data_IF_097641158800
#
_entry.id   IF_097641158800
#
_cell.length_a   1.000
_cell.length_b   1.000
_cell.length_c   1.000
_cell.angle_alpha   90.00
_cell.angle_beta   90.00
_cell.angle_gamma   90.00
#
_symmetry.space_group_name_H-M   'P 1'
#
loop_
_entity.id
_entity.type
_entity.pdbx_description
1 polymer ?
#
# COMPACT_ATOMS: atom_id res chain seq x y z
N UNK A 1 -33.11 10.27 30.12
CA UNK A 1 -33.26 9.25 29.09
C UNK A 1 -31.97 8.66 28.86
N UNK A 2 -31.73 7.48 30.11
CA UNK A 2 -30.79 6.27 30.05
C UNK A 2 -31.07 5.47 29.64
N UNK A 3 -30.51 3.87 29.37
CA UNK A 3 -30.47 3.03 28.58
C UNK A 3 -31.11 1.84 29.33
N UNK A 4 -32.07 1.39 28.77
CA UNK A 4 -33.48 0.55 29.81
C UNK A 4 -32.74 -0.64 29.11
N UNK A 5 -31.66 -1.56 29.81
CA UNK A 5 -30.93 -3.17 29.59
C UNK A 5 -30.11 -2.93 30.72
N UNK A 6 -29.38 -2.57 31.73
CA UNK A 6 -28.43 -3.07 32.66
C UNK A 6 -29.35 -4.13 33.69
N UNK A 7 -30.53 -4.38 33.66
CA UNK A 7 -31.41 -5.40 34.52
C UNK A 7 -31.56 -7.00 34.27
N UNK A 8 -30.95 -7.92 33.87
CA UNK A 8 -30.84 -9.17 33.58
C UNK A 8 -29.05 -9.63 34.45
N UNK A 9 -29.45 -10.03 35.39
CA UNK A 9 -28.28 -10.57 36.44
C UNK A 9 -28.72 -12.01 35.69
N UNK A 10 -27.53 -12.75 34.87
CA UNK A 10 -27.77 -14.07 34.41
C UNK A 10 -27.08 -14.71 35.57
N UNK A 11 -27.68 -14.95 36.90
CA UNK A 11 -27.34 -16.14 37.33
C UNK A 11 -26.87 -17.39 36.98
N UNK A 12 -25.91 -18.24 37.24
CA UNK A 12 -25.77 -19.22 36.45
C UNK A 12 -26.57 -20.50 37.14
N UNK A 13 -27.55 -21.23 36.06
CA UNK A 13 -28.18 -22.46 36.07
C UNK A 13 -26.67 -23.75 36.60
N UNK A 14 -26.98 -24.14 37.82
CA UNK A 14 -26.27 -25.31 38.12
C UNK A 14 -27.07 -26.68 37.71
N UNK A 15 -26.51 -26.98 36.46
CA UNK A 15 -27.55 -28.80 36.31
C UNK A 15 -26.61 -29.60 37.56
N UNK A 16 -27.05 -29.76 38.48
CA UNK A 16 -26.57 -31.03 38.72
C UNK A 16 -26.70 -32.44 38.34
N UNK A 17 -25.29 -32.61 37.70
CA UNK A 17 -25.34 -34.31 37.61
C UNK A 17 -24.16 -34.58 36.72
N UNK A 18 -23.35 -33.80 36.44
CA UNK A 18 -21.87 -33.68 35.38
C UNK A 18 -20.92 -33.88 36.52
N UNK A 19 -19.82 -34.38 36.83
CA UNK A 19 -18.30 -34.48 36.93
C UNK A 19 -17.48 -33.43 36.82
N UNK A 20 -17.20 -32.08 37.27
CA UNK A 20 -16.55 -31.49 36.91
C UNK A 20 -14.58 -32.10 36.90
N UNK A 21 -14.26 -32.18 35.50
CA UNK A 21 -12.84 -32.19 35.63
C UNK A 21 -12.14 -31.15 35.75
N UNK A 22 -11.32 -30.86 36.44
CA UNK A 22 -9.99 -29.53 37.08
C UNK A 22 -9.90 -29.35 35.91
N UNK A 23 -9.74 -28.71 35.05
CA UNK A 23 -8.72 -27.86 34.27
C UNK A 23 -7.45 -27.79 35.02
N UNK A 24 -6.25 -28.79 34.97
CA UNK A 24 -4.80 -28.08 34.96
C UNK A 24 -4.07 -26.90 34.12
N UNK A 25 -4.40 -26.14 34.62
CA UNK A 25 -3.66 -24.47 34.39
C UNK A 25 -1.96 -25.08 33.31
N UNK A 26 -2.21 -25.39 32.19
CA UNK A 26 -0.47 -25.75 31.48
C UNK A 26 -0.20 -24.35 31.32
N UNK A 27 1.55 -24.45 32.13
CA UNK A 27 2.23 -23.97 32.14
C UNK A 27 2.88 -23.79 30.59
N UNK A 28 2.97 -22.51 30.27
CA UNK A 28 3.26 -21.89 29.08
C UNK A 28 4.53 -22.35 28.99
N UNK A 29 4.94 -23.41 27.91
CA UNK A 29 6.66 -23.64 27.51
C UNK A 29 7.10 -21.97 26.83
N UNK A 30 8.62 -21.42 27.12
CA UNK A 30 9.29 -20.70 26.23
C UNK A 30 9.52 -21.45 25.47
N UNK A 31 9.91 -21.03 24.08
CA UNK A 31 10.73 -21.60 23.12
C UNK A 31 10.01 -21.76 21.80
N UNK A 32 9.77 -21.68 20.84
CA UNK A 32 11.19 -21.73 19.70
C UNK A 32 11.26 -20.56 18.79
N UNK A 33 12.56 -19.98 19.02
CA UNK A 33 13.19 -19.20 17.86
C UNK A 33 12.70 -18.95 16.24
N UNK A 34 12.35 -17.77 15.96
CA UNK A 34 12.33 -17.58 14.25
C UNK A 34 13.17 -16.94 14.10
N UNK A 35 14.57 -17.51 12.87
CA UNK A 35 15.45 -16.50 12.21
C UNK A 35 14.64 -15.99 11.49
N UNK A 36 15.16 -14.15 11.60
CA UNK A 36 14.91 -13.43 10.71
C UNK A 36 16.01 -12.91 10.68
N UNK A 37 16.92 -12.81 10.07
CA UNK A 37 18.47 -12.00 9.10
C UNK A 37 17.60 -10.47 9.45
N UNK A 38 17.92 -9.93 10.03
CA UNK A 38 17.84 -8.78 10.38
C UNK A 38 18.21 -8.34 12.07
N UNK A 39 19.25 -7.24 12.29
CA UNK A 39 20.03 -7.17 13.80
C UNK A 39 18.61 -6.78 14.14
N UNK A 40 18.26 -7.65 15.08
CA UNK A 40 18.07 -7.24 16.40
C UNK A 40 18.77 -6.34 17.40
N UNK A 41 18.19 -5.06 17.60
CA UNK A 41 18.95 -4.06 18.55
C UNK A 41 19.24 -4.90 19.70
N UNK A 42 20.92 -5.40 19.90
CA UNK A 42 21.27 -5.63 21.10
C UNK A 42 20.44 -5.40 22.37
N UNK A 43 19.68 -7.03 22.59
CA UNK A 43 18.54 -6.41 23.92
C UNK A 43 18.95 -6.29 25.16
N UNK A 44 20.28 -6.82 25.24
CA UNK A 44 21.41 -6.66 26.40
C UNK A 44 22.23 -5.59 26.54
N UNK A 45 22.13 -4.66 25.74
CA UNK A 45 22.80 -3.57 26.25
C UNK A 45 21.86 -2.10 26.27
N UNK A 46 20.35 -2.26 25.75
CA UNK A 46 19.38 -1.65 26.51
C UNK A 46 19.15 -1.53 27.97
N UNK A 47 19.01 -3.60 28.18
CA UNK A 47 19.04 -3.42 29.23
C UNK A 47 20.27 -3.25 30.31
N UNK A 48 21.05 -3.08 29.95
CA UNK A 48 22.28 -2.59 31.30
C UNK A 48 22.47 -1.21 31.25
N UNK A 49 21.79 -0.49 30.47
CA UNK A 49 21.78 1.08 30.26
C UNK A 49 20.25 1.37 31.21
N UNK A 50 19.49 0.88 31.58
CA UNK A 50 18.57 1.34 31.91
C UNK A 50 17.01 1.47 30.99
N UNK A 51 17.30 0.90 29.85
CA UNK A 51 16.34 1.39 28.81
C UNK A 51 16.72 2.22 27.89
N UNK A 52 18.25 2.22 27.70
CA UNK A 52 18.83 3.55 26.93
C UNK A 52 19.36 2.20 26.37
N UNK A 53 19.25 2.53 24.87
CA UNK A 53 19.41 2.03 23.41
C UNK A 53 20.38 2.96 22.36
N UNK A 54 21.58 2.22 22.00
CA UNK A 54 22.55 2.98 20.81
C UNK A 54 21.96 3.73 19.59
N UNK A 55 22.02 4.73 19.41
CA UNK A 55 21.87 5.47 18.05
C UNK A 55 22.76 4.83 17.17
N UNK A 56 22.32 4.37 16.39
CA UNK A 56 22.37 3.34 14.59
C UNK A 56 22.57 4.43 13.71
N UNK A 57 21.90 4.89 13.79
CA UNK A 57 21.76 6.18 12.54
C UNK A 57 21.51 7.61 13.48
N UNK A 58 21.99 9.30 12.32
CA UNK A 58 21.74 10.19 12.22
C UNK A 58 20.21 10.51 12.88
N UNK A 59 19.48 9.89 11.90
CA UNK A 59 17.97 9.80 12.47
C UNK A 59 17.15 9.60 13.43
N UNK A 60 17.90 9.00 14.11
CA UNK A 60 17.84 8.03 15.54
C UNK A 60 17.98 9.44 16.12
N UNK A 61 18.85 10.31 16.54
CA UNK A 61 19.62 11.20 17.25
C UNK A 61 18.57 12.52 17.24
N UNK A 62 17.35 12.11 17.84
CA UNK A 62 16.48 13.22 18.56
C UNK A 62 15.18 13.18 19.85
N UNK A 63 15.59 13.98 20.59
CA UNK A 63 14.41 14.33 21.78
C UNK A 63 15.61 13.78 23.29
N UNK A 64 15.41 12.90 23.96
CA UNK A 64 16.43 12.82 25.25
C UNK A 64 17.36 11.78 24.72
N UNK A 65 18.44 12.14 24.80
CA UNK A 65 19.52 11.79 24.72
C UNK A 65 20.70 11.69 26.19
N UNK A 66 21.56 10.79 26.24
CA UNK A 66 22.59 10.48 26.82
C UNK A 66 24.00 10.09 26.09
N UNK A 67 24.86 10.99 26.75
CA UNK A 67 26.30 10.81 25.75
C UNK A 67 27.16 10.09 27.17
N UNK A 68 27.45 8.99 26.31
CA UNK A 68 28.79 8.62 27.16
C UNK A 68 29.97 8.13 26.59
N UNK A 69 30.98 8.71 27.14
CA UNK A 69 32.20 8.94 26.97
C UNK A 69 33.51 7.90 26.61
N UNK A 70 33.01 7.02 28.15
CA UNK A 70 33.35 6.27 28.39
C UNK A 70 32.65 4.66 29.26
N UNK A 71 33.31 3.93 29.14
CA UNK A 71 32.04 2.56 30.23
C UNK A 71 31.46 3.43 31.33
N UNK A 72 30.17 3.39 31.18
CA UNK A 72 29.04 3.77 32.31
C UNK A 72 29.11 4.87 32.29
N UNK A 73 29.97 5.73 31.96
CA UNK A 73 30.03 7.50 32.40
C UNK A 73 30.09 8.56 31.54
N UNK A 74 28.58 9.00 31.66
CA UNK A 74 27.82 9.89 31.20
C UNK A 74 28.62 11.11 30.99
N UNK A 75 27.74 12.00 29.99
CA UNK A 75 28.06 13.84 30.37
C UNK A 75 27.04 14.24 31.50
N UNK A 76 27.95 15.04 32.15
CA UNK A 76 27.15 15.27 33.10
C UNK A 76 27.07 16.72 33.24
N UNK A 77 25.66 17.28 33.34
CA UNK A 77 25.73 19.09 33.16
C UNK A 77 26.05 19.57 34.82
N UNK A 78 26.85 21.21 35.10
CA UNK A 78 26.79 21.46 36.01
C UNK A 78 26.14 22.60 36.29
N UNK A 79 25.68 23.40 37.25
CA UNK A 79 25.10 24.72 37.58
C UNK A 79 25.63 25.58 37.30
N UNK A 80 27.07 25.42 37.42
CA UNK A 80 28.02 26.83 36.65
C UNK A 80 28.27 26.97 35.22
N UNK A 81 27.33 25.95 34.35
CA UNK A 81 27.54 25.81 33.30
C UNK A 81 28.65 25.43 32.99
N UNK A 82 29.06 24.57 33.20
CA UNK A 82 30.31 23.73 32.96
C UNK A 82 29.89 22.32 32.66
N UNK A 83 30.35 21.60 31.62
CA UNK A 83 29.83 19.94 31.68
C UNK A 83 31.32 18.89 32.27
N UNK A 84 31.02 17.78 32.92
CA UNK A 84 31.99 17.41 33.48
C UNK A 84 31.77 15.71 33.24
N UNK A 85 33.03 14.66 33.28
CA UNK A 85 32.12 12.91 32.82
C UNK A 85 31.64 12.98 34.23
N UNK A 86 30.99 12.29 34.40
CA UNK A 86 30.06 11.60 35.46
C UNK A 86 30.98 10.14 36.24
N UNK A 87 30.44 10.14 37.19
CA UNK A 87 30.85 8.95 38.29
C UNK A 87 30.31 7.40 36.82
N UNK A 88 30.91 6.45 37.12
CA UNK A 88 30.84 5.30 36.53
C UNK A 88 29.70 4.69 37.07
N UNK A 89 28.50 4.45 36.60
CA UNK A 89 27.32 4.12 37.01
C UNK A 89 27.49 2.25 37.24
N UNK A 90 26.41 1.36 37.85
CA UNK A 90 26.14 0.22 37.75
C UNK A 90 25.62 -0.13 36.30
N UNK A 91 25.41 -1.52 36.23
CA UNK A 91 24.27 -2.07 35.17
C UNK A 91 23.11 -2.37 35.73
N UNK A 92 22.57 -1.51 34.73
CA UNK A 92 20.90 -1.66 35.03
C UNK A 92 20.53 -0.30 35.37
N UNK A 93 21.47 0.54 35.87
CA UNK A 93 21.28 2.23 36.11
C UNK A 93 21.05 3.01 35.33
N UNK A 94 20.05 3.95 34.95
CA UNK A 94 19.64 4.92 34.74
C UNK A 94 20.41 6.18 34.65
N UNK A 95 21.28 6.72 33.21
CA UNK A 95 21.76 8.18 33.78
C UNK A 95 20.63 9.05 34.64
N UNK A 96 21.45 9.99 34.92
CA UNK A 96 21.00 10.86 36.16
C UNK A 96 20.37 12.05 35.28
N UNK A 97 19.35 12.76 36.01
CA UNK A 97 18.30 13.74 35.64
C UNK A 97 19.28 14.70 34.77
N UNK A 98 20.83 14.79 35.40
CA UNK A 98 21.41 16.26 35.13
C UNK A 98 22.64 15.66 33.90
N UNK A 99 22.26 14.33 33.34
CA UNK A 99 23.46 13.32 32.42
C UNK A 99 22.14 13.32 31.17
N UNK A 100 21.08 13.55 31.62
CA UNK A 100 20.23 13.54 30.46
C UNK A 100 19.92 14.77 30.11
N UNK A 101 20.42 15.33 28.53
CA UNK A 101 20.38 15.96 27.66
C UNK A 101 19.00 16.04 26.33
N UNK A 102 18.66 16.87 25.41
CA UNK A 102 18.13 16.85 24.40
C UNK A 102 18.46 17.42 23.27
N UNK A 103 19.02 15.93 22.53
CA UNK A 103 19.27 16.60 20.85
C UNK A 103 18.31 16.91 20.43
N UNK A 104 18.67 18.17 19.76
CA UNK A 104 17.22 19.26 18.39
C UNK A 104 18.30 19.06 17.31
N UNK A 105 17.71 18.15 15.93
CA UNK A 105 17.70 18.22 14.63
C UNK A 105 18.01 19.80 14.45
N UNK A 106 19.48 20.44 14.12
CA UNK A 106 19.28 21.44 13.57
C UNK A 106 19.23 21.29 11.53
N UNK A 107 19.93 20.73 11.09
CA UNK A 107 19.73 20.04 9.77
C UNK A 107 19.79 18.75 9.73
N UNK A 108 20.54 18.12 8.51
CA UNK A 108 19.86 16.94 7.66
C UNK A 108 21.50 16.44 8.53
N UNK A 109 22.68 17.13 8.67
CA UNK A 109 23.92 16.70 9.25
C UNK A 109 24.54 17.12 10.29
N UNK A 110 23.78 18.27 10.78
CA UNK A 110 24.41 19.07 12.52
C UNK A 110 22.81 18.81 13.88
N UNK A 111 23.34 18.22 14.45
CA UNK A 111 22.59 18.45 15.81
C UNK A 111 23.44 19.62 16.74
N UNK A 112 22.15 19.86 17.61
CA UNK A 112 22.44 20.77 18.77
C UNK A 112 21.96 20.41 19.94
N UNK A 113 22.77 19.86 21.10
CA UNK A 113 22.72 19.22 22.40
C UNK A 113 22.19 20.40 23.44
N UNK A 114 20.75 20.17 23.95
CA UNK A 114 20.77 21.03 25.55
C UNK A 114 20.65 20.20 26.52
N UNK A 115 21.09 20.82 27.68
CA UNK A 115 21.10 20.75 28.72
C UNK A 115 19.83 20.31 29.58
N UNK A 116 19.77 19.33 30.80
CA UNK A 116 19.30 19.90 31.76
C UNK A 116 18.40 20.88 32.29
N UNK A 117 19.64 22.03 32.31
CA UNK A 117 19.05 23.25 32.65
C UNK A 117 18.65 23.92 31.64
N UNK A 118 18.27 23.66 30.75
CA UNK A 118 17.81 24.59 29.53
C UNK A 118 19.12 25.52 28.48
N UNK A 119 20.05 25.05 28.72
CA UNK A 119 20.86 25.79 27.52
C UNK A 119 21.91 24.96 26.50
N UNK A 120 22.14 25.27 25.67
CA UNK A 120 22.80 24.65 24.54
C UNK A 120 24.38 24.17 24.70
N UNK A 121 24.87 22.85 24.38
CA UNK A 121 26.32 22.84 24.56
C UNK A 121 26.97 23.26 23.64
N UNK A 122 28.26 24.73 24.00
CA UNK A 122 28.35 25.31 22.72
C UNK A 122 29.94 25.23 23.59
N UNK A 123 30.97 25.96 22.40
CA UNK A 123 32.01 25.90 22.33
C UNK A 123 32.71 27.41 23.18
N UNK A 124 33.78 27.75 23.80
CA UNK A 124 34.73 28.34 24.30
C UNK A 124 35.38 28.95 23.11
N UNK A 125 35.86 29.68 23.17
CA UNK A 125 37.23 30.28 22.69
C UNK A 125 38.34 29.73 23.20
N UNK A 126 38.55 29.07 24.24
CA UNK A 126 39.38 28.15 25.20
C UNK A 126 39.37 27.20 24.84
N UNK A 127 39.06 26.24 23.73
CA UNK A 127 38.27 24.97 23.35
C UNK A 127 37.74 24.04 24.49
N UNK A 128 37.39 24.92 25.84
CA UNK A 128 36.26 24.29 26.25
C UNK A 128 34.83 24.79 26.35
N UNK A 129 33.93 23.74 26.44
CA UNK A 129 32.62 22.91 26.85
C UNK A 129 31.56 23.66 27.65
N UNK A 130 31.05 24.53 27.36
CA UNK A 130 30.19 25.28 28.36
C UNK A 130 28.35 25.29 27.77
N UNK A 131 28.23 25.08 28.71
CA UNK A 131 26.11 25.68 28.73
C UNK A 131 25.66 26.90 29.01
N UNK A 132 26.27 28.16 28.57
CA UNK A 132 25.48 29.20 28.71
C UNK A 132 24.44 29.91 27.97
N UNK A 133 24.47 29.36 26.91
CA UNK A 133 23.84 30.09 25.19
C UNK A 133 22.01 29.15 25.48
N UNK A 134 21.31 30.80 25.18
CA UNK A 134 19.77 29.94 25.19
C UNK A 134 19.54 29.67 23.57
N UNK A 135 20.19 30.26 22.65
CA UNK A 135 20.15 30.16 21.50
C UNK A 135 20.79 29.25 20.91
N UNK A 136 20.94 28.49 19.74
CA UNK A 136 21.41 27.54 18.85
C UNK A 136 22.26 28.67 17.67
N UNK A 137 23.38 28.87 18.34
CA UNK A 137 24.17 30.04 17.12
C UNK A 137 25.14 28.47 16.23
N UNK A 138 26.55 29.05 15.73
CA UNK A 138 27.14 28.77 15.39
C UNK A 138 28.03 27.59 16.13
N UNK A 139 28.23 28.33 17.14
CA UNK A 139 29.45 27.68 18.22
C UNK A 139 28.29 26.31 18.86
N UNK A 140 27.15 26.34 19.24
CA UNK A 140 26.14 25.29 19.35
C UNK A 140 25.97 23.78 18.25
N UNK A 141 26.01 24.17 17.36
CA UNK A 141 25.69 23.35 16.15
C UNK A 141 27.05 21.98 16.51
N UNK A 142 26.71 20.76 16.59
CA UNK A 142 27.49 19.38 16.65
C UNK A 142 27.06 18.56 15.35
N UNK A 143 28.41 17.92 14.77
CA UNK A 143 28.12 17.02 13.74
C UNK A 143 28.51 15.54 14.48
N UNK A 144 27.30 14.87 14.63
CA UNK A 144 27.92 13.37 14.59
C UNK A 144 28.65 12.49 13.40
N UNK A 145 29.84 11.80 13.72
CA UNK A 145 30.36 11.44 13.09
C UNK A 145 30.34 9.93 12.91
N UNK A 146 29.59 8.94 12.30
CA UNK A 146 29.92 7.66 12.23
C UNK A 146 30.60 7.11 11.48
N UNK A 147 31.70 6.20 12.32
CA UNK A 147 32.51 5.84 11.34
C UNK A 147 33.03 4.11 11.86
N UNK A 148 32.82 2.99 11.00
CA UNK A 148 33.49 1.89 11.59
C UNK A 148 32.35 1.41 12.49
N UNK A 149 31.68 1.89 13.02
CA UNK A 149 30.50 1.05 13.96
C UNK A 149 30.61 2.30 15.29
N UNK A 150 31.74 2.72 15.50
CA UNK A 150 32.54 3.61 16.37
C UNK A 150 31.85 5.48 16.17
N UNK A 151 31.38 6.35 17.07
CA UNK A 151 30.84 7.33 16.82
C UNK A 151 31.67 8.42 17.85
N UNK A 152 31.95 9.42 16.72
CA UNK A 152 32.62 10.84 17.45
C UNK A 152 31.92 11.94 17.35
N UNK A 153 32.11 13.17 17.90
CA UNK A 153 31.06 14.31 17.73
C UNK A 153 32.05 15.45 17.33
N UNK A 154 31.77 16.26 16.08
CA UNK A 154 32.15 16.83 15.97
C UNK A 154 32.18 18.61 16.15
N UNK A 155 33.13 19.59 16.65
CA UNK A 155 32.71 20.89 17.02
C UNK A 155 32.66 21.49 15.79
N UNK A 156 32.17 23.04 16.16
CA UNK A 156 31.89 23.75 15.28
C UNK A 156 33.37 24.41 14.89
N UNK A 157 34.60 24.38 15.87
CA UNK A 157 36.05 24.29 16.11
C UNK A 157 36.90 23.52 14.98
N UNK A 158 35.98 22.71 14.25
CA UNK A 158 36.62 20.94 13.69
C UNK A 158 37.28 20.19 14.38
N UNK A 159 36.92 20.58 15.69
CA UNK A 159 37.91 19.21 16.57
C UNK A 159 36.82 18.67 17.43
N UNK A 160 37.38 17.31 17.82
CA UNK A 160 36.42 16.20 18.41
C UNK A 160 36.14 16.40 20.13
N UNK A 161 35.00 16.09 20.29
CA UNK A 161 34.43 16.31 21.91
C UNK A 161 35.83 15.34 22.70
N UNK A 162 36.15 15.67 23.43
CA UNK A 162 36.92 14.93 24.50
C UNK A 162 36.80 15.14 25.88
N UNK A 163 37.53 14.35 26.93
CA UNK A 163 37.34 14.79 28.22
C UNK A 163 38.91 14.66 28.75
N UNK A 164 39.72 15.71 30.02
CA UNK A 164 40.64 15.72 30.26
C UNK A 164 40.80 14.82 31.70
N UNK A 165 42.20 15.35 31.98
CA UNK A 165 42.28 14.15 33.03
C UNK A 165 41.53 14.12 34.55
N UNK A 166 40.81 15.56 34.54
CA UNK A 166 40.44 16.22 35.97
C UNK A 166 38.94 15.78 35.51
N UNK A 167 38.82 15.19 34.22
CA UNK A 167 37.25 14.92 33.76
C UNK A 167 36.58 16.28 33.18
N UNK A 168 37.10 17.11 32.94
CA UNK A 168 36.21 18.57 32.22
C UNK A 168 36.34 18.24 30.92
N UNK A 169 35.46 18.81 30.43
CA UNK A 169 34.69 18.48 29.31
C UNK A 169 35.52 19.58 27.80
N UNK A 170 36.52 19.47 27.10
CA UNK A 170 37.26 19.92 26.02
C UNK A 170 37.15 19.74 24.57
N UNK A 171 37.28 20.06 23.35
CA UNK A 171 37.08 20.02 22.37
C UNK A 171 38.35 20.31 21.22
N UNK A 172 39.41 19.64 21.85
CA UNK A 172 41.10 20.12 21.50
C UNK A 172 41.57 19.79 20.28
N UNK A 173 41.15 18.02 20.20
CA UNK A 173 41.75 16.59 18.93
C UNK A 173 41.45 17.19 17.57
N UNK A 174 42.28 17.12 16.77
CA UNK A 174 41.75 17.62 15.08
C UNK A 174 41.15 15.84 14.57
N UNK A 175 41.58 14.74 15.23
CA UNK A 175 41.72 13.86 15.12
C UNK A 175 41.08 12.90 15.98
N UNK A 176 39.86 11.84 15.79
CA UNK A 176 39.09 10.90 16.77
C UNK A 176 40.19 10.20 17.19
N UNK A 177 41.11 10.37 18.25
CA UNK A 177 41.40 9.38 19.22
C UNK A 177 40.36 7.86 19.43
N UNK A 178 40.72 7.46 20.25
CA UNK A 178 40.22 6.18 21.42
C UNK A 178 39.50 6.94 22.24
N UNK A 179 40.17 7.83 22.95
CA UNK A 179 39.41 9.29 24.15
C UNK A 179 38.37 9.98 23.24
N UNK A 180 38.14 9.97 22.31
CA UNK A 180 37.45 11.05 21.82
C UNK A 180 36.02 10.21 20.91
N UNK A 181 35.76 8.62 20.86
CA UNK A 181 34.97 7.90 20.70
C UNK A 181 33.87 7.97 21.65
N UNK A 182 32.76 8.24 21.18
CA UNK A 182 32.23 8.08 22.46
C UNK A 182 30.45 7.48 21.87
N UNK A 183 29.62 7.26 22.68
CA UNK A 183 28.47 6.80 22.19
C UNK A 183 27.02 7.32 22.62
N UNK A 184 25.90 7.69 21.89
CA UNK A 184 24.67 8.65 21.86
C UNK A 184 24.09 7.60 21.92
N UNK A 185 23.41 7.14 23.51
CA UNK A 185 22.29 6.69 23.65
C UNK A 185 20.66 7.69 23.75
N UNK A 186 19.97 6.89 23.54
CA UNK A 186 18.62 7.40 23.34
C UNK A 186 17.52 6.90 24.16
N UNK A 187 16.71 8.01 24.98
CA UNK A 187 15.14 7.36 25.20
C UNK A 187 14.23 7.48 24.93
N UNK A 188 13.87 7.71 23.51
CA UNK A 188 13.23 7.97 22.52
C UNK A 188 12.47 6.77 22.60
N UNK A 189 11.38 6.40 22.53
CA UNK A 189 10.32 5.46 22.54
C UNK A 189 10.62 4.96 20.89
N UNK A 190 11.17 4.16 20.50
CA UNK A 190 10.89 3.66 18.81
C UNK A 190 9.38 3.22 19.10
N UNK A 191 8.39 4.36 18.86
CA UNK A 191 7.16 3.23 18.29
C UNK A 191 7.40 3.51 16.67
N UNK A 192 8.93 3.72 15.93
CA UNK A 192 8.70 3.29 15.14
C UNK A 192 8.45 1.84 15.07
N UNK A 193 7.19 1.51 14.72
CA UNK A 193 6.57 0.34 14.21
C UNK A 193 7.51 -0.20 13.26
N UNK A 194 8.05 -1.79 13.22
CA UNK A 194 8.66 -1.98 12.47
C UNK A 194 8.02 -2.71 10.88
N UNK A 195 6.52 -1.81 11.02
CA UNK A 195 6.04 -3.08 10.14
C UNK A 195 4.80 -2.02 10.17
N UNK A 196 5.29 -0.07 10.06
CA UNK A 196 4.42 0.67 9.67
C UNK A 196 4.45 0.48 8.22
N UNK A 197 5.45 0.15 7.46
CA UNK A 197 4.91 -0.17 5.81
C UNK A 197 3.91 -1.46 5.94
N UNK A 198 3.68 -2.10 6.98
CA UNK A 198 3.21 -3.32 6.51
C UNK A 198 1.64 -2.97 7.07
N UNK A 199 0.63 -2.81 6.41
CA UNK A 199 -0.68 -2.97 6.82
C UNK A 199 -0.98 -3.66 8.18
N UNK A 200 -1.46 -2.97 9.49
CA UNK A 200 -2.18 -3.51 10.51
C UNK A 200 -3.03 -5.28 9.97
N UNK A 201 -2.91 -5.12 9.05
CA UNK A 201 -4.27 -6.37 8.23
C UNK A 201 -3.43 -7.80 8.27
N UNK A 202 -1.67 -7.29 7.44
CA UNK A 202 -0.75 -8.29 7.50
C UNK A 202 -0.10 -8.32 8.61
N UNK A 203 0.11 -7.91 9.54
CA UNK A 203 0.63 -8.03 10.28
C UNK A 203 0.08 -9.85 11.25
N UNK A 204 0.73 -10.77 11.14
CA UNK A 204 0.33 -12.09 11.56
C UNK A 204 0.64 -13.68 11.05
N UNK A 205 0.21 -14.62 11.54
CA UNK A 205 0.13 -15.59 10.00
C UNK A 205 -1.01 -15.45 9.10
N UNK A 206 -0.67 -15.89 7.65
CA UNK A 206 -1.40 -16.12 6.72
C UNK A 206 -2.36 -15.87 6.98
N UNK A 207 -3.03 -16.67 8.07
CA UNK A 207 -4.51 -17.51 8.21
C UNK A 207 -5.53 -16.15 8.47
N UNK A 208 -4.44 -15.04 10.02
CA UNK A 208 -4.88 -14.67 10.74
C UNK A 208 -5.06 -12.96 9.80
N UNK A 209 -4.17 -13.09 8.62
CA UNK A 209 -4.21 -11.84 7.63
C UNK A 209 -5.55 -12.01 7.51
N UNK A 210 -5.92 -13.29 6.14
CA UNK A 210 -7.33 -13.90 5.68
C UNK A 210 -8.70 -13.62 6.23
N UNK A 211 -8.36 -13.64 7.53
CA UNK A 211 -9.65 -13.37 8.15
C UNK A 211 -9.43 -12.06 8.97
N UNK A 212 -8.97 -11.14 8.56
CA UNK A 212 -9.26 -9.73 8.78
C UNK A 212 -9.26 -9.17 7.72
N UNK A 213 -8.67 -9.31 6.54
CA UNK A 213 -9.64 -9.03 5.10
C UNK A 213 -10.92 -9.62 5.07
N UNK A 214 -11.13 -10.93 5.30
CA UNK A 214 -12.66 -11.08 5.25
C UNK A 214 -13.27 -9.87 6.12
N UNK A 215 -13.28 -9.88 7.36
CA UNK A 215 -13.82 -9.05 8.52
C UNK A 215 -13.98 -7.54 7.59
N UNK A 216 -12.77 -7.05 7.23
CA UNK A 216 -13.19 -5.74 6.51
C UNK A 216 -14.30 -6.00 5.35
N UNK A 217 -13.91 -6.35 4.81
CA UNK A 217 -14.96 -6.72 3.22
C UNK A 217 -16.21 -6.94 3.08
N UNK A 218 -16.60 -8.27 4.07
CA UNK A 218 -17.78 -9.40 4.16
C UNK A 218 -18.95 -8.15 5.33
N UNK A 219 -19.84 -7.76 4.54
CA UNK A 219 -20.91 -6.60 5.29
C UNK A 219 -21.39 -7.47 6.20
N UNK A 220 -21.78 -7.39 7.56
CA UNK A 220 -22.62 -8.41 8.68
C UNK A 220 -23.81 -8.06 8.65
N UNK A 221 -24.25 -8.40 7.62
CA UNK A 221 -25.65 -8.85 7.34
C UNK A 221 -25.64 -10.31 7.61
N UNK A 222 -25.04 -11.28 7.15
CA UNK A 222 -24.98 -12.90 7.69
C UNK A 222 -24.15 -13.03 8.93
N UNK A 223 -24.54 -13.01 10.43
CA UNK A 223 -23.59 -13.74 11.34
C UNK A 223 -22.81 -14.79 11.49
N UNK A 224 -22.41 -14.91 10.07
CA UNK A 224 -21.37 -16.35 9.83
C UNK A 224 -20.00 -16.12 9.03
N UNK A 225 -19.16 -15.85 9.48
CA UNK A 225 -18.12 -16.08 8.41
C UNK A 225 -17.79 -17.00 7.57
N UNK A 226 -17.85 -16.44 6.41
CA UNK A 226 -17.31 -17.72 5.21
C UNK A 226 -16.08 -17.24 4.88
N UNK A 227 -15.16 -18.22 5.41
CA UNK A 227 -14.22 -18.82 4.38
C UNK A 227 -13.89 -19.57 3.43
N UNK A 228 -13.29 -19.29 2.35
CA UNK A 228 -13.27 -20.32 1.26
C UNK A 228 -12.54 -21.51 1.63
N UNK A 229 -12.99 -22.53 1.26
CA UNK A 229 -12.32 -23.94 1.65
C UNK A 229 -11.37 -24.35 0.70
N UNK A 230 -10.55 -23.19 -0.61
CA UNK A 230 -9.69 -23.85 -1.35
C UNK A 230 -8.50 -23.40 -1.05
N UNK A 231 -7.40 -24.27 -1.63
CA UNK A 231 -6.09 -24.85 -1.52
C UNK A 231 -5.19 -23.63 -1.40
N UNK A 232 -4.75 -23.75 -0.28
CA UNK A 232 -3.83 -22.58 0.57
C UNK A 232 -2.66 -22.68 -0.60
N UNK A 233 -2.25 -23.90 -1.39
CA UNK A 233 -1.10 -23.54 -2.43
C UNK A 233 -0.95 -22.35 -3.56
N UNK A 234 -2.03 -22.10 -4.21
CA UNK A 234 -2.05 -20.66 -5.25
C UNK A 234 -1.20 -19.51 -4.62
N UNK A 235 -2.12 -19.02 -3.43
CA UNK A 235 -1.60 -18.00 -2.75
C UNK A 235 -0.27 -18.07 -1.56
N UNK A 236 0.54 -19.27 -1.79
CA UNK A 236 1.35 -19.40 -1.24
C UNK A 236 2.81 -18.80 -2.47
N UNK A 237 2.53 -19.13 -4.16
CA UNK A 237 2.99 -19.22 -4.94
C UNK A 237 3.05 -17.65 -5.35
N UNK A 238 1.78 -16.85 -5.00
CA UNK A 238 1.36 -15.59 -5.54
C UNK A 238 2.12 -14.83 -4.58
N UNK A 239 2.31 -15.12 -2.84
CA UNK A 239 3.05 -14.19 -2.16
C UNK A 239 4.55 -14.41 -2.33
N UNK A 240 5.16 -15.64 -2.80
CA UNK A 240 6.96 -16.00 -3.42
C UNK A 240 7.21 -14.38 -4.04
N UNK A 241 6.28 -14.30 -5.10
CA UNK A 241 6.57 -13.81 -6.70
C UNK A 241 6.04 -12.13 -6.52
N UNK A 242 5.62 -11.42 -5.13
CA UNK A 242 4.78 -10.33 -5.15
C UNK A 242 4.08 -9.59 -6.17
N UNK A 243 3.79 -11.03 -7.06
CA UNK A 243 2.21 -10.92 -8.06
C UNK A 243 0.95 -10.85 -7.43
N UNK A 244 0.54 -10.42 -6.30
CA UNK A 244 -0.43 -10.18 -5.76
C UNK A 244 -1.78 -9.27 -5.63
N UNK A 245 -1.36 -8.28 -6.50
CA UNK A 245 -1.70 -6.97 -6.70
C UNK A 245 -2.41 -6.76 -8.51
N UNK A 246 -1.35 -7.89 -8.76
CA UNK A 246 -1.78 -7.95 -10.90
C UNK A 246 -2.88 -9.24 -10.70
N UNK A 247 -2.56 -10.18 -9.74
CA UNK A 247 -3.79 -11.06 -10.16
C UNK A 247 -5.40 -10.86 -9.53
N UNK A 248 -5.08 -9.82 -8.55
CA UNK A 248 -6.01 -8.82 -7.94
C UNK A 248 -6.88 -7.54 -9.62
N UNK A 249 -5.77 -7.19 -10.28
CA UNK A 249 -5.69 -6.22 -11.44
C UNK A 249 -6.48 -6.78 -12.28
N UNK A 250 -6.50 -8.10 -12.48
CA UNK A 250 -6.20 -8.56 -14.10
C UNK A 250 -8.29 -9.26 -13.84
N UNK A 251 -8.61 -9.56 -12.57
CA UNK A 251 -9.75 -9.83 -12.52
C UNK A 251 -10.86 -8.45 -13.26
N UNK A 252 -10.62 -7.32 -12.45
CA UNK A 252 -11.08 -6.01 -13.30
C UNK A 252 -10.77 -5.72 -14.37
N UNK A 253 -9.86 -5.85 -14.67
CA UNK A 253 -8.94 -5.69 -16.36
C UNK A 253 -10.13 -6.48 -16.99
N UNK A 254 -10.06 -7.93 -16.74
CA UNK A 254 -11.10 -8.75 -17.93
C UNK A 254 -12.45 -8.46 -17.67
N UNK A 255 -13.33 -8.29 -16.82
CA UNK A 255 -14.67 -7.42 -16.53
C UNK A 255 -14.82 -6.01 -17.26
N UNK A 256 -13.35 -5.60 -17.13
CA UNK A 256 -13.86 -4.07 -18.31
C UNK A 256 -13.80 -4.67 -19.39
N UNK A 257 -12.89 -5.62 -19.97
CA UNK A 257 -12.52 -6.49 -21.39
C UNK A 257 -14.10 -6.73 -21.83
N UNK A 258 -14.66 -7.85 -20.96
CA UNK A 258 -16.26 -8.19 -20.95
C UNK A 258 -17.58 -7.50 -21.09
N UNK A 259 -17.19 -6.20 -20.34
CA UNK A 259 -18.22 -4.98 -20.41
C UNK A 259 -17.90 -4.47 -21.87
N UNK A 260 -16.89 -4.01 -22.51
CA UNK A 260 -16.92 -4.00 -23.90
C UNK A 260 -17.22 -4.58 -24.80
N UNK A 261 -17.15 -6.10 -24.34
CA UNK A 261 -17.37 -6.50 -25.79
C UNK A 261 -19.18 -6.75 -25.40
N UNK A 262 -19.54 -6.78 -24.86
CA UNK A 262 -21.35 -7.31 -24.35
C UNK A 262 -21.73 -6.22 -24.84
N UNK A 263 -21.22 -5.02 -24.65
CA UNK A 263 -21.74 -3.59 -25.33
C UNK A 263 -21.39 -3.30 -26.52
N UNK A 264 -20.24 -3.70 -27.24
CA UNK A 264 -20.20 -3.72 -28.65
C UNK A 264 -21.09 -4.74 -29.46
N UNK A 265 -21.72 -5.92 -28.44
CA UNK A 265 -22.70 -6.99 -29.25
C UNK A 265 -23.73 -6.60 -29.18
N UNK A 266 -24.50 -5.45 -28.16
CA UNK A 266 -25.67 -4.90 -27.87
C UNK A 266 -26.20 -3.67 -28.92
N UNK A 267 -25.39 -2.92 -29.18
CA UNK A 267 -25.47 -1.89 -30.21
C UNK A 267 -25.25 -2.81 -31.88
N UNK A 268 -24.54 -3.90 -31.95
CA UNK A 268 -24.40 -4.37 -33.63
C UNK A 268 -26.13 -5.44 -33.12
N UNK A 269 -26.40 -5.80 -32.26
CA UNK A 269 -27.43 -6.20 -32.04
C UNK A 269 -28.75 -5.01 -32.44
N UNK A 270 -29.10 -4.17 -31.36
CA UNK A 270 -29.79 -2.49 -31.90
C UNK A 270 -29.67 -2.43 -33.46
N UNK A 271 -28.89 -2.28 -34.08
CA UNK A 271 -28.30 -2.15 -35.95
C UNK A 271 -29.03 -2.75 -36.39
N UNK A 272 -29.11 -4.58 -36.24
CA UNK A 272 -29.74 -5.55 -36.78
C UNK A 272 -31.38 -5.60 -36.69
N UNK A 273 -31.99 -4.78 -35.45
CA UNK A 273 -33.02 -4.85 -35.40
C UNK A 273 -33.77 -3.65 -35.92
N UNK A 274 -33.05 -2.70 -36.54
CA UNK A 274 -33.59 -1.72 -37.50
C UNK A 274 -33.22 -2.05 -38.86
N UNK A 275 -32.73 -2.95 -38.97
CA UNK A 275 -32.63 -3.19 -40.55
C UNK A 275 -34.09 -4.21 -40.93
N UNK A 276 -34.58 -4.95 -40.19
CA UNK A 276 -35.43 -5.80 -40.49
C UNK A 276 -36.19 -5.02 -40.87
N UNK A 277 -36.84 -5.64 -42.48
CA UNK A 277 -37.73 -4.85 -43.37
C UNK A 277 -39.13 -5.02 -42.31
N UNK A 278 -40.20 -4.01 -42.14
CA UNK A 278 -41.35 -4.27 -41.75
C UNK A 278 -41.94 -4.44 -43.16
N UNK A 279 -41.89 -5.47 -43.69
CA UNK A 279 -42.45 -6.19 -44.86
C UNK A 279 -44.31 -5.62 -44.97
N UNK A 280 -44.98 -5.09 -45.54
CA UNK A 280 -45.86 -4.99 -45.93
C UNK A 280 -46.43 -5.28 -47.31
N UNK A 281 -46.55 -6.20 -47.46
CA UNK A 281 -46.87 -7.06 -48.92
C UNK A 281 -47.99 -7.81 -49.39
N UNK A 282 -48.95 -7.06 -50.43
CA UNK A 282 -50.01 -7.83 -50.05
C UNK A 282 -50.80 -9.03 -51.34
N UNK A 283 -49.78 -10.18 -50.73
CA UNK A 283 -49.77 -11.66 -51.79
C UNK A 283 -50.04 -12.60 -50.83
N UNK A 284 -50.92 -13.36 -50.75
CA UNK A 284 -51.63 -13.81 -49.76
C UNK A 284 -51.45 -15.23 -49.49
N UNK A 285 -50.53 -16.17 -50.09
CA UNK A 285 -50.21 -17.66 -49.94
C UNK A 285 -48.77 -17.73 -49.92
N UNK A 286 -47.71 -16.96 -50.47
CA UNK A 286 -46.33 -17.24 -50.26
C UNK A 286 -45.49 -16.49 -49.67
N UNK A 287 -46.66 -15.26 -48.96
CA UNK A 287 -46.30 -14.14 -47.82
C UNK A 287 -46.63 -15.01 -46.49
N UNK A 288 -47.37 -15.96 -46.12
CA UNK A 288 -47.72 -16.87 -44.81
C UNK A 288 -46.54 -17.77 -44.24
N UNK A 289 -46.01 -18.68 -44.72
CA UNK A 289 -44.54 -18.96 -44.44
C UNK A 289 -43.20 -18.51 -44.27
N UNK A 290 -43.41 -17.60 -45.20
CA UNK A 290 -42.15 -16.47 -45.15
C UNK A 290 -42.10 -15.44 -43.97
N UNK A 291 -43.63 -14.83 -43.86
CA UNK A 291 -43.74 -13.75 -42.87
C UNK A 291 -43.74 -14.40 -41.44
N UNK A 292 -44.35 -15.41 -40.91
CA UNK A 292 -44.03 -16.61 -39.88
C UNK A 292 -42.20 -16.55 -39.53
N UNK A 293 -41.77 -16.94 -40.27
CA UNK A 293 -39.81 -16.97 -40.13
C UNK A 293 -39.68 -15.48 -39.65
N UNK A 294 -40.17 -14.63 -40.30
CA UNK A 294 -39.41 -13.28 -40.39
C UNK A 294 -39.67 -12.49 -39.28
N UNK A 295 -40.90 -12.80 -38.43
CA UNK A 295 -41.69 -12.75 -37.34
C UNK A 295 -41.37 -13.72 -36.44
N UNK A 296 -40.96 -14.65 -36.07
CA UNK A 296 -40.17 -15.62 -35.52
C UNK A 296 -38.33 -15.09 -34.81
N UNK A 297 -37.82 -14.36 -36.76
CA UNK A 297 -36.47 -13.98 -36.48
C UNK A 297 -36.43 -12.61 -35.26
N UNK A 298 -37.37 -11.75 -35.37
CA UNK A 298 -37.35 -10.52 -35.44
C UNK A 298 -37.97 -10.55 -33.73
N UNK A 299 -38.62 -11.13 -33.40
CA UNK A 299 -38.77 -11.50 -32.13
C UNK A 299 -38.19 -12.04 -31.13
N UNK A 300 -37.57 -13.03 -31.76
CA UNK A 300 -36.07 -13.50 -31.45
C UNK A 300 -34.93 -12.73 -31.03
N UNK A 301 -34.44 -11.58 -31.79
CA UNK A 301 -33.58 -10.62 -31.96
C UNK A 301 -33.87 -9.85 -30.66
N UNK A 302 -35.09 -9.54 -30.57
CA UNK A 302 -35.79 -8.35 -29.08
C UNK A 302 -35.09 -8.80 -28.41
N UNK A 303 -35.68 -10.63 -27.98
CA UNK A 303 -35.82 -11.17 -26.59
C UNK A 303 -33.87 -10.76 -26.52
N UNK A 304 -33.48 -11.39 -27.62
CA UNK A 304 -31.93 -10.92 -27.34
C UNK A 304 -31.21 -9.86 -26.75
N UNK A 305 -31.84 -8.79 -27.43
CA UNK A 305 -31.67 -7.50 -27.16
C UNK A 305 -31.90 -7.01 -26.09
N UNK A 306 -33.23 -7.57 -25.40
CA UNK A 306 -33.98 -7.43 -24.03
C UNK A 306 -33.10 -7.93 -22.81
N UNK A 307 -32.58 -8.94 -23.39
CA UNK A 307 -31.12 -9.97 -22.35
C UNK A 307 -30.24 -8.79 -21.99
N UNK A 308 -29.32 -8.63 -23.11
CA UNK A 308 -28.35 -7.56 -23.22
C UNK A 308 -28.27 -6.82 -22.86
N UNK A 309 -29.66 -5.68 -22.67
CA UNK A 309 -29.96 -4.73 -22.56
C UNK A 309 -29.77 -4.57 -20.75
N UNK A 310 -30.25 -5.41 -20.20
CA UNK A 310 -30.52 -5.54 -18.73
C UNK A 310 -29.32 -6.48 -17.83
N UNK A 311 -28.58 -6.75 -18.85
CA UNK A 311 -27.41 -7.44 -18.17
C UNK A 311 -26.14 -6.24 -18.35
N UNK A 312 -26.24 -5.42 -19.49
CA UNK A 312 -25.35 -3.82 -19.21
C UNK A 312 -25.89 -3.36 -18.01
N UNK A 313 -27.69 -2.94 -18.08
CA UNK A 313 -28.08 -2.48 -17.01
C UNK A 313 -27.87 -2.81 -15.69
N UNK A 314 -27.74 -4.00 -15.39
CA UNK A 314 -27.14 -4.71 -14.27
C UNK A 314 -25.67 -4.35 -13.99
N UNK A 315 -24.98 -4.61 -14.92
CA UNK A 315 -23.45 -3.80 -14.91
C UNK A 315 -22.97 -2.36 -14.49
N UNK A 316 -24.07 -1.33 -14.97
CA UNK A 316 -24.12 -0.20 -14.54
C UNK A 316 -24.18 0.17 -13.02
N UNK A 317 -25.47 -0.73 -12.69
CA UNK A 317 -25.93 -0.60 -11.11
C UNK A 317 -24.59 -1.18 -10.15
N UNK A 318 -23.56 -1.70 -10.47
CA UNK A 318 -22.84 -1.56 -9.72
C UNK A 318 -21.91 -0.42 -9.07
N UNK A 319 -22.29 0.58 -9.80
CA UNK A 319 -21.27 2.12 -9.29
C UNK A 319 -20.01 1.91 -9.60
N UNK A 320 -19.29 1.52 -10.66
CA UNK A 320 -17.77 1.27 -10.42
C UNK A 320 -17.68 2.20 -11.66
N UNK A 321 -17.29 2.92 -11.65
CA UNK A 321 -16.44 4.25 -12.69
C UNK A 321 -16.00 4.05 -13.88
N UNK A 322 -15.15 2.80 -13.61
CA UNK A 322 -14.72 1.98 -14.70
C UNK A 322 -14.98 1.42 -15.79
N UNK A 323 -15.98 0.53 -14.71
CA UNK A 323 -17.33 -0.19 -15.76
C UNK A 323 -18.13 0.56 -16.43
N UNK A 324 -18.53 2.05 -16.15
CA UNK A 324 -19.61 3.25 -16.55
C UNK A 324 -18.57 3.73 -18.10
N UNK A 325 -17.46 4.19 -17.73
CA UNK A 325 -16.72 4.18 -18.67
C UNK A 325 -16.57 3.12 -20.37
N UNK A 326 -15.80 1.95 -19.83
CA UNK A 326 -16.21 0.61 -20.67
C UNK A 326 -17.30 0.67 -21.43
N UNK A 327 -18.18 0.96 -21.03
CA UNK A 327 -19.91 0.60 -21.41
C UNK A 327 -19.48 1.77 -22.63
N UNK A 328 -19.36 3.42 -21.77
CA UNK A 328 -19.52 4.26 -22.75
C UNK A 328 -18.03 4.07 -24.18
N UNK A 329 -17.21 3.72 -24.13
CA UNK A 329 -16.29 3.49 -25.09
C UNK A 329 -16.51 2.12 -25.78
N UNK A 330 -17.24 1.38 -25.20
CA UNK A 330 -17.87 -0.08 -26.20
C UNK A 330 -18.99 0.61 -27.39
N UNK A 331 -19.75 1.16 -26.24
CA UNK A 331 -21.14 1.43 -27.25
C UNK A 331 -20.71 2.65 -28.32
N UNK A 332 -19.92 3.30 -28.41
CA UNK A 332 -19.08 4.56 -29.45
C UNK A 332 -18.16 3.53 -30.38
N UNK A 333 -17.84 2.78 -30.05
CA UNK A 333 -16.90 1.91 -31.11
C UNK A 333 -17.85 0.78 -31.51
N UNK A 334 -18.65 0.39 -30.94
CA UNK A 334 -19.88 -0.66 -31.77
C UNK A 334 -20.88 -0.32 -32.57
N UNK A 335 -21.02 1.46 -32.52
CA UNK A 335 -21.80 1.85 -32.87
C UNK A 335 -20.81 2.40 -34.10
N UNK A 336 -19.38 2.36 -34.83
CA UNK A 336 -18.76 2.89 -35.60
C UNK A 336 -18.75 1.66 -36.39
N UNK A 337 -18.70 0.45 -35.61
CA UNK A 337 -18.59 -0.95 -36.08
C UNK A 337 -19.75 -1.54 -37.02
N UNK A 338 -20.81 -1.01 -36.02
CA UNK A 338 -21.93 -1.34 -37.17
C UNK A 338 -22.62 -0.80 -38.38
N UNK A 339 -22.10 0.47 -38.55
CA UNK A 339 -22.54 1.49 -39.53
C UNK A 339 -22.05 1.30 -41.01
N UNK A 340 -20.68 0.74 -41.03
CA UNK A 340 -20.33 0.25 -42.51
C UNK A 340 -20.77 -0.88 -42.73
N UNK A 341 -20.97 -2.00 -42.53
CA UNK A 341 -21.43 -3.02 -42.04
C UNK A 341 -22.78 -3.04 -42.68
N UNK A 342 -23.95 -2.16 -42.28
CA UNK A 342 -25.01 -2.05 -42.86
C UNK A 342 -25.00 -1.19 -44.43
N UNK A 343 -23.89 -0.53 -44.49
CA UNK A 343 -23.88 0.10 -45.80
C UNK A 343 -23.62 -0.39 -46.98
N UNK A 344 -22.39 -1.67 -46.67
CA UNK A 344 -22.26 -2.46 -47.56
C UNK A 344 -23.17 -3.54 -48.19
N UNK A 345 -24.27 -4.45 -47.20
CA UNK A 345 -24.98 -4.70 -47.13
C UNK A 345 -26.38 -4.15 -47.76
N UNK A 346 -26.59 -2.49 -47.85
CA UNK A 346 -27.49 -2.32 -48.95
C UNK A 346 -26.88 -2.55 -50.50
N UNK A 347 -25.86 -2.20 -50.54
CA UNK A 347 -25.33 -2.23 -52.02
C UNK A 347 -25.18 -3.42 -52.59
N UNK A 348 -25.36 -4.85 -51.98
CA UNK A 348 -25.13 -5.72 -52.67
C UNK A 348 -26.86 -6.30 -52.68
N UNK A 349 -27.98 -5.49 -52.49
CA UNK A 349 -29.06 -5.98 -52.36
C UNK A 349 -29.63 -5.21 -53.77
N UNK A 350 -29.14 -4.20 -54.25
CA UNK A 350 -29.71 -3.36 -55.42
C UNK A 350 -28.97 -3.76 -56.80
N UNK A 351 -28.09 -4.61 -56.92
CA UNK A 351 -28.31 -5.65 -58.22
C UNK A 351 -29.08 -6.79 -58.46
N UNK A 352 -30.20 -6.02 -59.50
CA UNK A 352 -31.08 -6.82 -60.19
C UNK A 352 -29.96 -7.94 -61.27
N UNK A 353 -30.72 -9.37 -60.79
CA UNK A 353 -30.13 -10.59 -61.72
C UNK A 353 -30.24 -10.12 -62.94
N UNK A 354 -30.08 -9.77 -63.43
CA UNK A 354 -30.23 -9.94 -65.11
C UNK A 354 -30.24 -11.04 -65.42
N UNK A 355 -31.42 -11.37 -65.82
CA UNK A 355 -31.39 -12.99 -66.66
C UNK A 355 -30.86 -13.02 -68.02
N UNK A 356 -29.55 -14.12 -67.86
CA UNK A 356 -29.18 -14.28 -69.20
C UNK A 356 -30.21 -14.76 -69.88
N UNK A 357 -31.08 -14.62 -70.88
CA UNK A 357 -31.72 -15.21 -71.65
C UNK A 357 -32.62 -14.19 -72.70
N UNK A 358 -31.84 -13.58 -73.77
CA UNK A 358 -32.67 -13.31 -74.95
C UNK A 358 -31.67 -12.27 -75.66
N UNK A 359 -30.59 -13.09 -76.18
CA UNK A 359 -30.27 -12.52 -78.10
C UNK A 359 -28.92 -13.21 -78.05
N UNK A 360 -29.79 -14.82 -78.69
CA UNK A 360 -28.54 -15.11 -79.76
C UNK A 360 -29.15 -14.85 -81.07
N UNK A 361 -28.56 -14.75 -81.91
CA UNK A 361 -29.37 -14.45 -83.44
C UNK A 361 -29.48 -12.72 -83.67
N UNK A 362 -28.76 -12.24 -84.77
CA UNK A 362 -28.28 -12.05 -85.69
C UNK A 362 -27.31 -10.81 -85.83
N UNK A 363 -26.71 -12.12 -87.27
CA UNK A 363 -25.56 -10.92 -88.12
C UNK A 363 -24.04 -9.92 -88.07
N UNK A 364 -23.27 -10.23 -87.93
CA UNK A 364 -22.64 -9.18 -88.42
C UNK A 364 -22.60 -9.05 -89.69
N UNK A 365 -21.86 -7.66 -90.36
CA UNK A 365 -20.48 -8.38 -91.07
C UNK A 365 -20.07 -6.24 -90.30
N UNK A 366 -18.41 -7.11 -89.98
CA UNK A 366 -17.22 -7.04 -90.95
C UNK A 366 -16.43 -5.54 -91.24
N UNK A 367 -15.68 -4.97 -90.28
CA UNK A 367 -14.38 -3.81 -91.45
C UNK A 367 -14.95 -2.81 -91.64
N UNK A 368 -13.39 -1.84 -90.23
CA UNK A 368 -12.54 -0.83 -91.15
C UNK A 368 -12.01 -0.14 -90.56
N UNK A 369 -10.46 -0.51 -90.32
CA UNK A 369 -9.85 0.48 -90.40
C UNK A 369 -9.45 1.80 -91.13
N UNK A 370 -9.60 2.84 -90.42
CA UNK A 370 -8.61 4.18 -90.59
C UNK A 370 -9.05 4.88 -89.32
N UNK A 371 -8.61 5.40 -88.19
CA UNK A 371 -7.36 6.81 -88.53
C UNK A 371 -7.40 7.82 -88.83
N UNK A 372 -7.79 8.91 -88.70
CA UNK A 372 -6.89 10.38 -88.88
C UNK A 372 -7.36 10.88 -87.32
N UNK A 373 -6.36 11.67 -87.06
CA UNK A 373 -5.63 12.85 -86.22
C UNK A 373 -6.60 13.52 -85.19
#
# INVERSE_FOLDING_TARGET
MADSYSFVKGGKLKLKGHKDKKHKKHKKRKHDEIDTDTPKPEKGDSEKHGGWWLAKKFDDISGNTAIEMDDMRYLSAQDNGRFKLGPPRDEGEEPDPIEILTAVKVNETKIAIKSGYGKYLSIDPDDGVIGRSEAIGAREQWEPVFQEGRMALNGSNNCFLSYDDDGDIVCNSKKAGESEMLKIRLNANIETDPFANIPVEERGKIKDAEINYVKKFQSYQDRKLKISAEDVSSLKKAKKGGVLHECMLTGLVLEMIATVLLSILFESVNVIEFKLPSDRSDNEERVKKVSYSLICKRSAIHVIRVILGYTLMLCVMTMNSWIIVSVLVGCAIGYFLSRPWVYTTKTNLSRPKTNSLLMSDLSYPLLVLKTEI
#
